data_IF_069157952265
#
_entry.id   IF_069157952265
#
_cell.length_a   1.000
_cell.length_b   1.000
_cell.length_c   1.000
_cell.angle_alpha   90.00
_cell.angle_beta   90.00
_cell.angle_gamma   90.00
#
_symmetry.space_group_name_H-M   'P 1'
#
loop_
_entity.id
_entity.type
_entity.pdbx_description
1 polymer ?
#
# COMPACT_ATOMS: atom_id res chain seq x y z
N UNK A 1 13.96 -4.32 8.95
CA UNK A 1 13.04 -4.15 10.38
C UNK A 1 12.49 -2.66 9.71
N UNK A 2 12.57 -1.15 9.92
CA UNK A 2 11.62 -0.54 9.71
C UNK A 2 11.41 -0.26 7.89
N UNK A 3 12.50 -0.02 7.77
CA UNK A 3 12.70 0.19 6.07
C UNK A 3 11.64 -1.03 5.37
N UNK A 4 11.93 -2.57 5.65
CA UNK A 4 11.10 -3.70 5.53
C UNK A 4 10.01 -3.29 5.46
N UNK A 5 9.43 -2.98 6.97
CA UNK A 5 7.70 -2.64 6.68
C UNK A 5 7.08 -1.65 5.68
N UNK A 6 8.16 -0.31 5.60
CA UNK A 6 7.72 0.51 4.58
C UNK A 6 7.48 -0.24 3.53
N UNK A 7 8.44 -1.00 2.93
CA UNK A 7 8.57 -1.69 1.61
C UNK A 7 7.08 -2.82 1.40
N UNK A 8 6.73 -3.47 2.39
CA UNK A 8 6.03 -4.69 2.69
C UNK A 8 4.46 -3.86 2.51
N UNK A 9 4.52 -2.20 3.20
CA UNK A 9 3.11 -1.69 2.91
C UNK A 9 3.10 -1.00 1.90
N UNK A 10 4.12 -0.64 1.35
CA UNK A 10 4.03 -0.40 0.13
C UNK A 10 3.62 -1.40 -1.18
N UNK A 11 4.23 -2.73 -0.96
CA UNK A 11 3.57 -3.41 -1.82
C UNK A 11 2.38 -3.79 -1.81
N UNK A 12 1.53 -3.72 -0.20
CA UNK A 12 -0.25 -4.15 0.43
C UNK A 12 -0.88 -3.39 -0.66
N UNK A 13 -0.28 -2.17 -0.55
CA UNK A 13 -1.27 -0.78 -1.27
C UNK A 13 -1.41 -1.12 -2.67
N UNK A 14 -0.08 -1.41 -3.40
CA UNK A 14 -0.13 -1.77 -4.50
C UNK A 14 -0.91 -2.75 -4.82
N UNK A 15 -1.33 -3.53 -4.16
CA UNK A 15 -1.77 -5.07 -4.54
C UNK A 15 -3.39 -4.63 -4.44
N UNK A 16 -3.22 -4.01 -3.62
CA UNK A 16 -4.60 -3.59 -3.33
C UNK A 16 -5.25 -2.68 -4.38
N UNK A 17 -4.30 -1.58 -4.78
CA UNK A 17 -4.58 -0.72 -5.84
C UNK A 17 -5.41 -1.62 -7.32
N UNK A 18 -4.14 -2.49 -7.02
CA UNK A 18 -4.84 -3.21 -8.51
C UNK A 18 -5.36 -4.14 -8.69
N UNK A 19 -6.35 -4.55 -8.03
CA UNK A 19 -7.61 -5.28 -7.43
C UNK A 19 -8.86 -4.56 -8.40
N UNK A 20 -8.80 -3.66 -8.34
CA UNK A 20 -9.77 -2.92 -9.34
C UNK A 20 -9.17 -2.96 -10.79
N UNK A 21 -8.68 -3.41 -11.20
CA UNK A 21 -8.15 -3.50 -12.51
C UNK A 21 -8.66 -4.79 -13.19
N UNK A 22 -9.12 -5.67 -12.36
CA UNK A 22 -9.78 -7.35 -12.60
C UNK A 22 -10.61 -6.97 -12.64
N UNK A 23 -11.74 -6.07 -12.08
CA UNK A 23 -13.21 -6.10 -11.95
C UNK A 23 -13.92 -6.34 -13.40
N UNK A 24 -13.55 -5.47 -14.18
CA UNK A 24 -14.27 -5.85 -15.18
C UNK A 24 -13.96 -6.82 -15.96
N UNK A 25 -12.68 -7.66 -16.10
CA UNK A 25 -12.31 -8.90 -16.35
C UNK A 25 -13.14 -10.05 -15.97
N UNK A 26 -13.50 -10.35 -14.35
CA UNK A 26 -14.22 -10.69 -13.74
C UNK A 26 -15.53 -10.61 -13.93
N UNK A 27 -16.37 -9.73 -14.11
CA UNK A 27 -17.49 -9.42 -14.75
C UNK A 27 -17.82 -9.78 -16.19
N UNK A 28 -16.91 -10.16 -16.53
CA UNK A 28 -16.87 -10.23 -18.27
C UNK A 28 -16.94 -12.22 -18.33
N UNK A 29 -16.24 -12.66 -17.17
CA UNK A 29 -16.06 -14.12 -16.91
C UNK A 29 -17.51 -14.68 -16.24
N UNK A 30 -18.36 -13.78 -15.83
CA UNK A 30 -19.30 -14.71 -15.00
C UNK A 30 -20.11 -14.86 -15.96
N UNK A 31 -20.69 -14.46 -17.53
CA UNK A 31 -21.06 -15.46 -18.11
C UNK A 31 -22.75 -15.19 -18.01
N UNK A 32 -23.02 -14.27 -16.84
CA UNK A 32 -24.51 -13.64 -16.78
C UNK A 32 -24.75 -12.37 -16.75
N UNK A 33 -25.52 -12.01 -17.70
CA UNK A 33 -25.36 -10.02 -17.63
C UNK A 33 -25.78 -9.65 -16.25
N UNK A 34 -26.77 -9.54 -15.75
CA UNK A 34 -27.29 -9.08 -14.53
C UNK A 34 -26.16 -9.52 -13.57
N UNK A 35 -25.32 -10.23 -13.50
CA UNK A 35 -24.21 -11.06 -12.08
C UNK A 35 -22.94 -10.06 -12.86
N UNK A 36 -22.69 -9.98 -14.25
CA UNK A 36 -21.84 -8.60 -14.52
C UNK A 36 -22.21 -7.46 -13.52
N UNK A 37 -23.35 -6.71 -14.37
CA UNK A 37 -23.43 -5.84 -13.99
C UNK A 37 -23.56 -5.25 -12.17
N UNK A 38 -23.82 -6.17 -11.73
CA UNK A 38 -23.81 -6.37 -10.16
C UNK A 38 -22.54 -6.51 -9.90
N UNK A 39 -21.02 -7.53 -10.48
CA UNK A 39 -19.85 -7.06 -10.20
C UNK A 39 -19.13 -5.67 -10.08
N UNK A 40 -19.80 -5.03 -11.46
CA UNK A 40 -19.31 -4.05 -12.12
C UNK A 40 -19.64 -3.02 -10.89
N UNK A 41 -20.95 -2.81 -10.43
CA UNK A 41 -21.33 -1.55 -9.62
C UNK A 41 -20.71 -1.76 -8.29
N UNK A 42 -20.89 -3.35 -7.95
CA UNK A 42 -20.05 -3.27 -6.34
C UNK A 42 -18.64 -2.59 -6.75
N UNK A 43 -17.92 -2.97 -7.79
CA UNK A 43 -16.42 -2.79 -7.98
C UNK A 43 -16.30 -1.24 -7.90
N UNK A 44 -16.88 -0.33 -8.38
CA UNK A 44 -16.95 1.23 -8.79
C UNK A 44 -17.50 1.78 -7.56
N UNK A 45 -18.65 1.49 -6.76
CA UNK A 45 -19.09 1.88 -5.34
C UNK A 45 -17.73 1.40 -4.61
N UNK A 46 -16.98 0.38 -4.47
CA UNK A 46 -15.90 0.31 -3.67
C UNK A 46 -14.82 0.66 -3.98
N UNK A 47 -14.37 1.51 -5.09
CA UNK A 47 -13.39 2.25 -5.55
C UNK A 47 -12.99 3.56 -4.40
N UNK A 48 -14.08 4.52 -4.12
CA UNK A 48 -13.43 5.24 -3.02
C UNK A 48 -12.96 4.55 -1.84
N UNK A 49 -13.36 3.59 -1.26
CA UNK A 49 -12.93 2.89 -0.18
C UNK A 49 -11.38 2.35 0.03
N UNK A 50 -11.64 1.50 -1.49
CA UNK A 50 -10.47 1.45 -1.74
C UNK A 50 -9.29 2.33 -1.90
N UNK A 51 -9.49 3.08 -2.39
CA UNK A 51 -8.78 4.38 -2.41
C UNK A 51 -8.10 5.77 -0.97
N UNK A 52 -9.16 5.43 -0.19
CA UNK A 52 -8.80 5.60 1.23
C UNK A 52 -8.10 4.79 2.02
N UNK A 53 -8.42 3.06 1.37
CA UNK A 53 -7.06 2.22 2.22
C UNK A 53 -6.18 2.21 1.81
N UNK A 54 -6.08 2.23 0.47
CA UNK A 54 -4.45 1.99 -0.13
C UNK A 54 -3.69 3.70 -0.10
N UNK A 55 -3.96 4.54 0.09
CA UNK A 55 -3.88 6.28 1.14
C UNK A 55 -3.44 5.79 2.47
N UNK A 56 -4.04 5.02 3.34
CA UNK A 56 -3.67 5.52 4.62
C UNK A 56 -2.85 3.73 4.74
N UNK A 57 -2.30 3.21 4.33
CA UNK A 57 -1.50 2.20 3.92
C UNK A 57 -0.36 2.39 3.31
N UNK A 58 -0.21 3.91 2.43
CA UNK A 58 0.84 4.40 1.86
C UNK A 58 1.50 4.89 3.21
N UNK A 59 0.64 6.22 3.53
CA UNK A 59 0.97 6.96 4.88
C UNK A 59 1.88 6.15 6.10
N UNK A 60 1.29 5.02 6.13
CA UNK A 60 2.08 4.28 7.09
C UNK A 60 3.19 3.73 6.77
N UNK A 61 3.47 3.19 5.38
CA UNK A 61 4.34 3.21 5.15
C UNK A 61 5.63 3.93 4.70
N UNK A 62 5.21 5.15 4.47
CA UNK A 62 5.75 6.09 4.14
C UNK A 62 6.64 6.90 6.23
N UNK A 63 5.58 6.73 6.99
CA UNK A 63 6.21 7.07 8.49
C UNK A 63 7.48 5.59 8.89
N UNK A 64 6.92 4.16 8.36
CA UNK A 64 7.82 3.60 8.86
C UNK A 64 9.12 3.50 8.07
N UNK A 65 9.34 4.11 6.98
CA UNK A 65 10.77 4.46 6.43
C UNK A 65 11.09 5.57 6.97
N UNK A 66 10.55 6.92 7.27
CA UNK A 66 10.81 8.31 7.67
C UNK A 66 11.64 7.98 9.48
N UNK A 67 10.78 6.59 10.04
CA UNK A 67 11.33 6.28 11.34
C UNK A 67 12.65 5.58 10.89
N UNK A 68 12.79 4.69 10.30
CA UNK A 68 13.58 4.01 9.96
C UNK A 68 15.02 4.69 9.52
N UNK A 69 14.66 5.84 9.10
CA UNK A 69 15.64 6.60 8.27
C UNK A 69 16.02 7.84 9.52
N UNK A 70 15.24 8.22 10.47
CA UNK A 70 15.81 8.84 11.62
C UNK A 70 16.55 7.94 13.02
N UNK A 71 16.27 7.02 12.86
CA UNK A 71 17.07 5.90 13.88
C UNK A 71 18.37 5.79 13.35
N UNK A 72 18.48 5.25 11.97
CA UNK A 72 19.61 4.93 11.16
C UNK A 72 21.00 6.11 11.18
N UNK A 73 20.38 7.51 11.09
CA UNK A 73 21.00 8.36 11.49
C UNK A 73 21.35 8.80 12.75
N UNK A 74 20.32 8.70 13.44
CA UNK A 74 20.41 8.69 14.96
C UNK A 74 22.01 7.91 15.49
N UNK A 75 21.71 6.76 15.15
CA UNK A 75 22.77 5.72 15.43
C UNK A 75 24.36 5.79 14.84
N UNK A 76 24.42 6.79 13.24
CA UNK A 76 25.48 6.75 12.81
C UNK A 76 25.68 7.88 13.00
N UNK A 77 25.32 9.40 13.42
CA UNK A 77 25.99 9.93 14.73
C UNK A 77 26.07 10.04 15.93
N UNK A 78 25.68 8.94 16.47
CA UNK A 78 26.20 8.55 17.99
C UNK A 78 27.99 7.78 18.01
N UNK A 79 27.70 6.77 16.56
CA UNK A 79 28.89 5.95 16.00
C UNK A 79 30.22 6.92 16.00
N UNK A 80 29.81 7.78 14.85
CA UNK A 80 30.92 8.85 15.12
C UNK A 80 31.50 9.56 16.02
N UNK A 81 31.09 10.02 17.08
CA UNK A 81 30.97 11.37 18.22
C UNK A 81 31.66 10.44 19.35
N UNK A 82 31.62 8.52 19.26
CA UNK A 82 31.86 7.96 19.99
C UNK A 82 33.00 7.40 19.83
N UNK A 83 33.42 7.33 18.23
CA UNK A 83 34.67 6.54 17.25
C UNK A 83 35.82 7.93 17.16
N UNK A 84 35.22 8.93 17.82
CA UNK A 84 36.24 10.17 17.42
C UNK A 84 36.27 10.50 16.20
N UNK A 85 35.59 10.80 15.11
CA UNK A 85 35.80 11.21 13.87
C UNK A 85 34.24 12.23 13.65
#
# INVERSE_FOLDING_TARGET
MFAELGSELSRVATEFADANTNSDTIADAVGHSGLADTVRDFAHKWDDKRKAMTGDIQTLAKFATEIGEGFGQTDHGLADAVSGQ
#
